data_IF_285883722974
#
_entry.id   IF_285883722974
#
_cell.length_a   1.000
_cell.length_b   1.000
_cell.length_c   1.000
_cell.angle_alpha   90.00
_cell.angle_beta   90.00
_cell.angle_gamma   90.00
#
_symmetry.space_group_name_H-M   'P 1'
#
loop_
_entity.id
_entity.type
_entity.pdbx_description
1 polymer ?
#
# COMPACT_ATOMS: atom_id res chain seq x y z
N UNK A 1 33.58 -14.54 20.79
CA UNK A 1 33.07 -14.17 20.25
C UNK A 1 32.17 -12.72 19.79
N UNK A 2 32.64 -12.41 18.53
CA UNK A 2 31.70 -10.61 18.75
C UNK A 2 30.64 -10.76 18.61
N UNK A 3 29.61 -10.60 19.10
CA UNK A 3 28.41 -10.00 19.12
C UNK A 3 27.88 -9.38 17.92
N UNK A 4 27.01 -10.52 17.04
CA UNK A 4 26.30 -10.27 15.65
C UNK A 4 25.50 -8.92 15.96
N UNK A 5 26.29 -7.24 15.33
CA UNK A 5 25.39 -6.33 15.90
C UNK A 5 23.84 -6.60 14.97
N UNK A 6 22.66 -6.36 16.11
CA UNK A 6 21.43 -6.50 15.68
C UNK A 6 21.63 -5.56 14.29
N UNK A 7 21.18 -6.16 13.06
CA UNK A 7 21.14 -5.12 11.79
C UNK A 7 20.10 -3.88 12.30
N UNK A 8 20.06 -3.03 12.07
CA UNK A 8 18.55 -2.16 12.25
C UNK A 8 17.53 -2.29 11.60
N UNK A 9 16.50 -2.64 12.57
CA UNK A 9 15.16 -2.64 11.92
C UNK A 9 14.80 -1.62 10.52
N UNK A 10 14.35 -2.76 9.23
CA UNK A 10 14.19 -2.17 8.30
C UNK A 10 12.73 -0.67 8.09
N UNK A 11 12.52 0.18 7.74
CA UNK A 11 11.76 1.15 7.91
C UNK A 11 10.93 1.17 6.59
N UNK A 12 9.82 0.88 6.86
CA UNK A 12 8.32 1.04 5.87
C UNK A 12 7.33 1.55 6.38
N UNK A 13 6.91 2.73 5.42
CA UNK A 13 5.67 3.48 5.16
C UNK A 13 4.93 2.97 5.00
N UNK A 14 3.88 3.01 5.27
CA UNK A 14 2.61 2.55 4.22
C UNK A 14 1.93 3.96 3.71
N UNK A 15 2.26 4.57 2.44
CA UNK A 15 0.98 5.40 2.12
C UNK A 15 -0.33 4.78 1.57
N UNK A 16 -1.21 5.49 2.13
CA UNK A 16 -2.21 4.96 1.50
C UNK A 16 -3.90 5.73 1.98
N UNK A 17 -4.90 5.53 1.99
CA UNK A 17 -6.01 6.11 2.28
C UNK A 17 -6.61 5.86 3.73
N UNK A 18 -8.34 5.43 3.66
CA UNK A 18 -8.75 5.00 4.69
C UNK A 18 -8.26 3.46 5.08
N UNK A 19 -8.12 2.68 4.03
CA UNK A 19 -7.73 1.31 3.91
C UNK A 19 -6.58 1.02 4.79
N UNK A 20 -5.27 1.67 4.71
CA UNK A 20 -4.29 1.67 5.63
C UNK A 20 -4.61 2.42 6.62
N UNK A 21 -5.22 3.42 6.75
CA UNK A 21 -5.05 3.72 8.03
C UNK A 21 -5.93 2.99 9.38
N UNK A 22 -6.63 1.94 8.93
CA UNK A 22 -7.60 1.08 9.24
C UNK A 22 -8.87 1.97 9.97
N UNK A 23 -9.71 2.74 9.36
CA UNK A 23 -10.84 3.40 9.17
C UNK A 23 -12.04 2.56 10.11
N UNK A 24 -12.34 3.05 11.34
CA UNK A 24 -13.66 2.38 11.65
C UNK A 24 -13.20 0.86 12.75
N UNK A 25 -11.79 0.57 13.04
CA UNK A 25 -11.49 -0.54 13.42
C UNK A 25 -10.58 0.32 14.71
N UNK A 26 -10.77 -0.59 15.67
CA UNK A 26 -9.39 -0.29 16.83
C UNK A 26 -8.23 -0.21 16.38
N UNK A 27 -6.93 0.66 16.98
CA UNK A 27 -6.26 0.55 16.48
C UNK A 27 -5.12 -0.48 16.27
N UNK A 28 -5.05 -1.55 16.97
CA UNK A 28 -4.14 -3.13 17.09
C UNK A 28 -4.99 -4.06 15.66
N UNK A 29 -6.36 -3.64 14.94
CA UNK A 29 -6.85 -4.41 14.40
C UNK A 29 -6.44 -3.86 13.17
N UNK A 30 -5.89 -2.67 12.52
CA UNK A 30 -5.67 -1.93 11.36
C UNK A 30 -4.31 -2.75 10.45
N UNK A 31 -4.51 -2.15 9.17
CA UNK A 31 -3.84 -2.86 8.20
C UNK A 31 -2.55 -3.02 8.88
N UNK A 32 -2.08 -1.95 9.44
CA UNK A 32 -0.76 -1.46 9.79
C UNK A 32 0.27 -2.16 10.74
N UNK A 33 -0.83 -2.43 11.85
CA UNK A 33 -0.21 -2.93 13.24
C UNK A 33 -0.05 -4.33 12.95
N UNK A 34 -1.51 -4.94 12.18
CA UNK A 34 -1.46 -6.37 11.91
C UNK A 34 0.00 -6.88 10.75
N UNK A 35 -0.32 -5.96 9.80
CA UNK A 35 1.23 -6.70 8.54
C UNK A 35 2.48 -7.03 9.88
N UNK A 36 2.55 -5.79 10.54
CA UNK A 36 4.00 -5.36 11.25
C UNK A 36 4.01 -6.99 12.39
N UNK A 37 2.47 -7.11 12.66
CA UNK A 37 2.96 -8.52 13.77
C UNK A 37 2.52 -9.64 13.15
N UNK A 38 2.40 -9.81 11.73
CA UNK A 38 2.85 -10.92 10.59
C UNK A 38 4.26 -10.94 10.40
N UNK A 39 4.74 -9.82 10.37
CA UNK A 39 6.08 -9.94 9.96
C UNK A 39 7.49 -10.52 10.86
N UNK A 40 6.99 -9.67 12.43
CA UNK A 40 7.29 -10.29 13.55
C UNK A 40 7.38 -11.84 14.02
N UNK A 41 6.30 -12.09 13.87
CA UNK A 41 5.90 -14.03 14.01
C UNK A 41 6.93 -14.63 12.72
N UNK A 42 6.95 -13.96 11.79
CA UNK A 42 7.93 -14.58 10.92
C UNK A 42 9.27 -14.49 11.15
N UNK A 43 9.68 -13.28 12.91
CA UNK A 43 10.87 -13.47 12.43
C UNK A 43 11.65 -12.35 12.30
N UNK A 44 11.26 -11.31 11.44
CA UNK A 44 11.41 -10.35 10.48
C UNK A 44 10.62 -9.03 11.64
N UNK A 45 12.48 -8.29 11.96
CA UNK A 45 12.49 -7.32 12.31
C UNK A 45 11.69 -6.05 11.35
N UNK A 46 10.95 -4.95 11.84
CA UNK A 46 10.51 -4.40 10.87
C UNK A 46 9.92 -2.86 11.76
N UNK A 47 9.98 -1.57 11.44
CA UNK A 47 9.31 -0.44 11.44
C UNK A 47 8.02 0.11 10.42
N UNK A 48 6.62 -0.38 11.08
CA UNK A 48 5.85 0.20 9.34
C UNK A 48 5.70 1.58 10.01
N UNK A 49 5.26 2.70 9.52
CA UNK A 49 5.10 3.69 9.92
C UNK A 49 3.67 3.83 8.99
N UNK A 50 2.27 4.45 10.03
CA UNK A 50 0.75 4.09 8.92
C UNK A 50 0.99 5.73 8.52
N UNK A 51 1.07 5.78 7.23
CA UNK A 51 0.28 7.21 6.59
C UNK A 51 -0.54 6.94 5.70
N UNK A 52 -1.54 6.51 6.57
CA UNK A 52 -2.88 6.57 5.83
C UNK A 52 -3.51 7.88 6.32
N UNK A 53 -4.58 8.28 5.28
CA UNK A 53 -5.41 8.96 5.72
C UNK A 53 -7.01 8.84 4.91
N UNK A 54 -7.66 9.21 5.86
CA UNK A 54 -9.01 8.48 4.92
C UNK A 54 -9.91 9.80 4.53
N UNK A 55 -9.97 8.69 3.02
CA UNK A 55 -10.64 10.07 2.29
C UNK A 55 -9.91 10.65 1.08
N UNK A 56 -8.04 10.15 1.40
CA UNK A 56 -7.30 10.67 0.47
C UNK A 56 -7.85 9.90 -1.24
N UNK A 57 -7.22 10.90 -1.82
CA UNK A 57 -7.42 10.71 -3.17
C UNK A 57 -5.55 10.31 -3.18
N UNK A 58 -4.97 9.53 -5.18
CA UNK A 58 -4.49 9.57 -4.97
C UNK A 58 -3.36 11.12 -5.30
N UNK A 59 -4.14 12.13 -5.64
CA UNK A 59 -3.64 13.43 -5.36
C UNK A 59 -3.22 14.27 -4.56
N UNK A 60 -4.10 14.01 -3.61
CA UNK A 60 -3.85 13.73 -2.13
C UNK A 60 -2.69 13.68 -1.47
N UNK A 61 -2.47 12.31 -1.92
CA UNK A 61 -1.15 11.47 -1.16
C UNK A 61 -0.37 11.64 -1.99
N UNK A 62 0.17 12.41 -2.90
CA UNK A 62 0.78 12.95 -4.11
C UNK A 62 1.27 14.40 -2.99
N UNK A 63 0.56 15.22 -2.82
CA UNK A 63 0.59 16.59 -2.06
C UNK A 63 0.77 16.51 -0.52
N UNK A 64 1.27 15.13 0.16
CA UNK A 64 2.24 15.38 1.59
C UNK A 64 3.16 14.42 1.48
N UNK A 65 3.22 13.41 0.07
CA UNK A 65 4.54 12.47 0.09
C UNK A 65 5.96 12.79 0.95
N UNK A 66 6.79 14.44 0.61
CA UNK A 66 7.34 14.12 1.22
C UNK A 66 7.70 14.65 2.86
N UNK A 67 6.04 14.66 3.27
CA UNK A 67 5.64 15.24 4.68
C UNK A 67 5.98 13.45 5.43
N UNK A 68 4.96 12.86 4.49
CA UNK A 68 4.81 11.51 4.67
C UNK A 68 5.77 10.24 4.58
N UNK A 69 6.84 10.29 3.82
CA UNK A 69 8.07 9.95 3.53
C UNK A 69 9.19 10.27 3.84
N UNK A 70 9.67 10.22 5.00
CA UNK A 70 10.85 10.82 5.66
C UNK A 70 12.09 10.26 5.34
N UNK A 71 12.80 11.04 4.91
CA UNK A 71 14.69 10.68 5.05
C UNK A 71 15.14 9.47 5.45
N UNK A 72 15.50 8.07 4.76
CA UNK A 72 15.75 7.21 5.41
C UNK A 72 14.75 5.77 6.05
N UNK A 73 13.52 6.08 4.74
CA UNK A 73 12.53 5.30 4.81
C UNK A 73 13.58 4.23 3.57
N UNK A 74 13.37 2.95 3.78
CA UNK A 74 13.56 1.73 3.15
C UNK A 74 12.99 1.53 1.75
N UNK A 75 11.32 1.31 2.18
CA UNK A 75 10.50 1.15 1.30
C UNK A 75 9.31 1.56 1.64
N UNK A 76 8.26 1.71 0.12
CA UNK A 76 6.89 2.57 0.57
C UNK A 76 5.76 0.77 -0.07
N UNK A 77 4.79 1.00 0.64
CA UNK A 77 3.66 0.33 0.10
C UNK A 77 2.83 1.60 -0.38
N UNK A 78 2.28 1.84 -1.44
CA UNK A 78 1.89 2.33 -1.83
C UNK A 78 0.33 2.35 -2.10
N UNK A 79 -0.77 2.84 -0.82
CA UNK A 79 -2.08 1.89 -1.44
C UNK A 79 -3.08 3.12 -2.08
N UNK A 80 -3.30 3.48 -3.04
CA UNK A 80 -3.83 5.03 -3.28
C UNK A 80 -5.24 4.84 -4.34
N UNK A 81 -6.00 5.27 -4.61
CA UNK A 81 -7.08 5.72 -5.63
C UNK A 81 -8.38 5.12 -5.74
N UNK A 82 -8.62 4.15 -4.56
CA UNK A 82 -10.06 3.93 -4.34
C UNK A 82 -11.04 5.15 -3.91
N UNK A 83 -10.56 5.83 -3.29
CA UNK A 83 -11.48 7.40 -3.09
C UNK A 83 -11.39 7.94 -4.58
N UNK A 84 -10.55 8.20 -5.47
CA UNK A 84 -10.50 8.52 -6.89
C UNK A 84 -11.31 7.79 -7.98
N UNK A 85 -11.84 6.56 -7.85
CA UNK A 85 -12.63 5.92 -8.33
C UNK A 85 -14.07 5.90 -7.83
N UNK A 86 -14.00 6.13 -6.30
CA UNK A 86 -15.43 6.38 -6.03
C UNK A 86 -16.56 7.52 -5.83
N UNK A 87 -15.38 8.48 -6.28
CA UNK A 87 -15.65 9.55 -6.65
C UNK A 87 -15.74 10.09 -7.99
N UNK A 88 -15.38 8.94 -8.84
CA UNK A 88 -15.08 8.94 -10.57
C UNK A 88 -14.75 10.31 -11.27
N UNK A 89 -13.66 10.06 -10.45
CA UNK A 89 -12.09 10.91 -10.80
C UNK A 89 -11.64 10.59 -11.95
N UNK A 90 -11.06 11.07 -13.29
CA UNK A 90 -11.00 10.84 -14.46
C UNK A 90 -9.72 9.81 -14.02
N UNK A 91 -9.69 8.92 -15.00
CA UNK A 91 -8.06 7.79 -14.42
C UNK A 91 -6.55 8.46 -15.08
N UNK A 92 -6.75 9.52 -15.66
CA UNK A 92 -5.69 10.14 -16.55
C UNK A 92 -5.45 10.91 -14.94
N UNK A 93 -6.40 11.59 -14.13
CA UNK A 93 -5.46 12.44 -13.31
C UNK A 93 -5.08 11.23 -11.75
N UNK A 94 -5.33 10.18 -11.71
CA UNK A 94 -4.87 9.54 -10.87
C UNK A 94 -3.79 8.85 -11.16
N UNK A 95 -3.75 8.61 -12.56
CA UNK A 95 -2.41 7.94 -13.40
C UNK A 95 -1.06 8.92 -13.35
N UNK A 96 -1.87 10.58 -13.51
CA UNK A 96 -0.35 11.54 -13.32
C UNK A 96 -0.18 11.66 -11.86
N UNK A 97 -1.04 11.58 -10.86
CA UNK A 97 -0.46 11.22 -9.45
C UNK A 97 0.15 10.44 -8.60
N UNK A 98 -0.10 9.52 -9.27
CA UNK A 98 0.56 7.98 -9.06
C UNK A 98 1.73 7.58 -9.90
N UNK A 99 2.24 8.36 -11.07
CA UNK A 99 3.82 8.71 -11.94
C UNK A 99 4.08 9.50 -10.80
N UNK A 100 4.13 10.62 -10.42
CA UNK A 100 4.37 11.01 -9.96
C UNK A 100 5.08 11.03 -8.17
N UNK A 101 3.85 10.30 -7.60
CA UNK A 101 4.56 9.71 -6.53
C UNK A 101 5.78 8.37 -6.63
N UNK A 102 5.61 7.41 -7.70
CA UNK A 102 6.54 6.53 -8.25
C UNK A 102 7.99 6.84 -8.66
N UNK A 103 7.69 8.10 -9.36
CA UNK A 103 8.68 8.85 -10.26
C UNK A 103 9.76 9.09 -9.08
N UNK A 104 9.07 10.34 -7.99
CA UNK A 104 9.77 10.59 -6.61
C UNK A 104 10.72 9.42 -5.47
N UNK A 105 9.68 8.75 -6.12
CA UNK A 105 10.44 7.49 -4.33
C UNK A 105 11.54 6.77 -5.16
N UNK A 106 11.24 6.54 -6.81
CA UNK A 106 12.28 5.74 -7.23
C UNK A 106 13.62 6.53 -7.57
N UNK A 107 13.31 8.28 -7.20
CA UNK A 107 14.57 9.17 -7.42
C UNK A 107 15.41 9.34 -5.84
N UNK A 108 14.20 9.24 -4.95
CA UNK A 108 14.98 8.98 -3.88
C UNK A 108 15.76 7.49 -3.57
N UNK A 109 15.67 6.31 -4.59
CA UNK A 109 16.29 4.87 -4.49
C UNK A 109 15.29 3.65 -3.36
N UNK A 110 14.27 4.16 -3.44
CA UNK A 110 13.06 3.67 -2.24
C UNK A 110 12.78 2.69 -3.15
N UNK A 111 12.43 1.25 -1.93
CA UNK A 111 11.86 0.37 -3.10
C UNK A 111 10.31 0.29 -3.01
N UNK A 112 9.43 -0.20 -3.87
CA UNK A 112 8.04 0.84 -3.87
C UNK A 112 7.11 -0.83 -4.07
N UNK A 113 6.34 -1.18 -2.94
CA UNK A 113 5.27 -2.12 -3.62
C UNK A 113 4.24 -0.88 -3.61
N UNK A 114 3.66 -0.90 -5.26
CA UNK A 114 2.15 -0.76 -5.83
C UNK A 114 1.14 -1.82 -5.39
N UNK A 115 0.28 -1.22 -5.10
CA UNK A 115 -1.23 -2.19 -4.16
C UNK A 115 -2.35 -1.43 -5.55
N UNK A 116 -2.66 -2.24 -6.13
CA UNK A 116 -3.69 -1.99 -7.57
C UNK A 116 -5.20 -1.49 -6.88
N UNK A 117 -5.98 -1.50 -7.47
CA UNK A 117 -7.34 -0.98 -7.03
C UNK A 117 -8.34 -1.59 -8.06
N UNK A 118 -9.41 -1.69 -7.89
CA UNK A 118 -10.42 -2.34 -8.77
C UNK A 118 -11.46 -1.16 -8.85
N UNK A 119 -12.21 -1.11 -10.19
CA UNK A 119 -13.21 -0.17 -10.46
C UNK A 119 -14.52 -0.61 -10.39
N UNK A 120 -15.28 0.12 -9.69
CA UNK A 120 -16.73 -0.57 -9.51
C UNK A 120 -17.29 -0.24 -10.67
N UNK A 121 -18.26 -1.81 -10.76
CA UNK A 121 -18.78 -1.96 -12.12
C UNK A 121 -19.75 -1.22 -12.84
N UNK A 122 -20.34 -0.45 -12.08
CA UNK A 122 -21.43 0.28 -12.46
C UNK A 122 -20.71 1.75 -13.17
N UNK A 123 -19.01 2.18 -12.86
CA UNK A 123 -18.82 3.11 -13.55
C UNK A 123 -18.30 2.42 -15.31
N UNK A 124 -18.88 1.19 -15.48
CA UNK A 124 -18.52 0.72 -16.95
C UNK A 124 -17.42 0.70 -17.39
N UNK A 125 -17.31 -0.29 -18.70
CA UNK A 125 -16.07 -0.92 -19.02
C UNK A 125 -14.46 -0.18 -19.19
N UNK A 126 -15.49 1.11 -20.27
CA UNK A 126 -13.68 1.81 -20.63
C UNK A 126 -13.31 2.40 -19.26
N UNK A 127 -13.97 3.12 -18.49
CA UNK A 127 -13.35 3.26 -17.00
C UNK A 127 -12.67 2.58 -16.10
N UNK A 128 -13.73 1.10 -16.31
CA UNK A 128 -12.56 0.05 -15.29
C UNK A 128 -11.41 0.05 -16.37
N UNK A 129 -11.04 -0.59 -17.51
CA UNK A 129 -10.27 -0.23 -18.08
C UNK A 129 -9.08 0.22 -18.17
N UNK A 130 -9.64 2.07 -17.96
CA UNK A 130 -8.22 2.83 -17.89
C UNK A 130 -7.90 2.91 -16.53
N UNK A 131 -8.76 2.33 -15.29
CA UNK A 131 -8.44 2.86 -13.71
C UNK A 131 -7.58 1.28 -13.78
N UNK A 132 -7.78 0.47 -13.91
CA UNK A 132 -7.15 -0.79 -13.31
C UNK A 132 -6.11 -0.80 -14.38
N UNK A 133 -5.48 -0.68 -15.44
CA UNK A 133 -4.57 -0.59 -16.25
C UNK A 133 -3.53 0.29 -15.89
N UNK A 134 -3.79 1.60 -15.10
CA UNK A 134 -2.89 2.23 -14.46
C UNK A 134 -1.12 1.35 -13.28
N UNK A 135 -2.19 0.75 -13.27
CA UNK A 135 -1.19 0.20 -11.67
C UNK A 135 0.12 -0.49 -12.17
N UNK A 136 -0.28 -1.75 -13.17
CA UNK A 136 0.63 -2.63 -13.70
C UNK A 136 1.32 -1.93 -14.76
N UNK A 137 0.62 -0.81 -15.61
CA UNK A 137 1.86 -0.05 -16.28
C UNK A 137 2.33 0.48 -15.59
N UNK A 138 2.52 1.52 -14.75
CA UNK A 138 3.12 2.08 -13.62
C UNK A 138 4.24 1.55 -13.41
N UNK A 139 3.86 -0.06 -12.10
CA UNK A 139 4.82 -0.57 -11.53
C UNK A 139 5.91 -1.23 -12.81
N UNK A 140 5.44 -1.29 -13.82
CA UNK A 140 6.33 -2.10 -15.18
C UNK A 140 7.24 -0.70 -15.39
N UNK A 141 6.58 0.61 -15.32
CA UNK A 141 7.62 1.73 -15.42
C UNK A 141 8.27 2.06 -14.69
N UNK A 142 8.39 2.14 -13.87
CA UNK A 142 9.02 2.44 -12.47
C UNK A 142 9.98 0.82 -11.74
N UNK A 143 9.91 0.17 -12.10
CA UNK A 143 10.36 -1.37 -11.46
C UNK A 143 10.11 -1.24 -10.01
N UNK A 144 8.44 -1.24 -10.21
CA UNK A 144 8.31 -1.40 -8.65
C UNK A 144 7.64 -2.96 -8.58
N UNK A 145 7.34 -3.50 -7.06
CA UNK A 145 6.70 -4.40 -6.91
C UNK A 145 5.16 -3.96 -7.16
N UNK A 146 4.32 -5.03 -7.69
CA UNK A 146 2.73 -4.73 -7.99
C UNK A 146 2.05 -5.91 -7.44
N UNK A 147 1.09 -5.71 -6.60
CA UNK A 147 0.11 -6.93 -6.24
C UNK A 147 -1.02 -6.11 -6.87
N UNK A 148 -2.08 -6.75 -7.37
CA UNK A 148 -2.96 -6.61 -8.01
C UNK A 148 -3.91 -6.13 -7.66
N UNK A 149 -4.12 -6.06 -6.49
CA UNK A 149 -5.90 -5.68 -5.66
C UNK A 149 -5.74 -5.88 -4.33
N UNK A 150 -5.64 -4.60 -3.57
CA UNK A 150 -5.26 -4.60 -2.44
C UNK A 150 -6.52 -5.33 -1.20
N UNK A 151 -7.56 -5.53 -1.39
CA UNK A 151 -8.67 -6.17 -1.00
C UNK A 151 -8.78 -7.28 -1.60
N UNK A 152 -7.99 -8.08 -2.23
CA UNK A 152 -7.98 -9.57 -2.49
C UNK A 152 -8.44 -10.32 -1.57
N UNK A 153 -9.46 -11.23 -1.74
CA UNK A 153 -10.16 -12.29 -1.03
C UNK A 153 -10.63 -11.24 0.85
N UNK A 154 -11.17 -10.00 0.74
CA UNK A 154 -11.80 -9.44 1.23
C UNK A 154 -13.04 -8.57 0.27
N UNK A 155 -12.41 -8.14 -0.32
CA UNK A 155 -14.00 -7.26 -1.33
C UNK A 155 -14.93 -8.12 -2.13
N UNK A 156 -16.11 -7.72 -1.49
CA UNK A 156 -17.60 -8.30 -2.04
C UNK A 156 -18.05 -9.27 -1.00
N UNK A 157 -17.25 -9.90 0.03
CA UNK A 157 -17.54 -10.85 1.28
C UNK A 157 -18.22 -9.54 3.00
N UNK A 158 -19.44 -10.06 2.43
CA UNK A 158 -20.21 -9.32 3.73
C UNK A 158 -19.55 -9.61 4.92
N UNK A 159 -19.15 -10.74 5.43
CA UNK A 159 -18.49 -11.35 6.21
C UNK A 159 -17.31 -10.98 6.75
N UNK A 160 -16.65 -10.00 6.00
CA UNK A 160 -15.18 -9.48 5.98
C UNK A 160 -15.35 -8.23 5.70
N UNK A 161 -16.19 -7.28 5.60
CA UNK A 161 -16.38 -5.79 5.42
C UNK A 161 -17.40 -5.30 6.36
N UNK A 162 -17.17 -3.92 7.08
CA UNK A 162 -18.27 -3.57 7.93
C UNK A 162 -19.44 -3.22 7.32
N UNK A 163 -20.50 -2.67 8.22
CA UNK A 163 -21.10 -2.55 8.13
C UNK A 163 -21.63 -1.56 6.47
N UNK A 164 -20.56 -0.49 5.88
CA UNK A 164 -20.97 0.32 4.99
C UNK A 164 -20.51 -0.40 3.52
N UNK A 165 -20.17 -2.07 4.06
CA UNK A 165 -19.40 -2.58 2.45
C UNK A 165 -18.83 -2.70 2.01
N UNK A 166 -17.47 -1.32 2.43
CA UNK A 166 -16.65 -0.92 1.69
C UNK A 166 -15.89 -1.40 2.55
N UNK A 167 -15.66 -0.94 3.81
CA UNK A 167 -14.46 -0.96 3.95
C UNK A 167 -14.35 -2.46 5.08
N UNK A 168 -12.84 -3.28 5.15
CA UNK A 168 -12.63 -4.17 5.64
C UNK A 168 -13.10 -4.24 7.59
N UNK A 169 -13.42 -5.03 7.52
CA UNK A 169 -13.79 -5.60 9.24
C UNK A 169 -11.96 -5.71 9.69
N UNK A 170 -12.18 -6.20 10.45
CA UNK A 170 -10.87 -6.99 11.69
C UNK A 170 -10.80 -8.29 11.05
N UNK A 171 -11.35 -9.39 10.59
CA UNK A 171 -11.72 -10.25 10.15
C UNK A 171 -10.74 -10.26 8.75
N UNK A 172 -11.74 -9.34 7.61
CA UNK A 172 -11.32 -8.71 6.61
C UNK A 172 -9.89 -8.41 6.37
N UNK A 173 -9.13 -7.51 7.28
CA UNK A 173 -7.53 -6.94 7.50
C UNK A 173 -6.39 -7.88 8.23
N UNK A 174 -7.07 -9.89 8.57
CA UNK A 174 -5.81 -10.58 8.32
C UNK A 174 -6.25 -11.11 7.08
N UNK A 175 -7.26 -11.22 6.69
CA UNK A 175 -6.99 -12.01 5.19
C UNK A 175 -6.45 -11.31 3.98
N UNK A 176 -6.91 -9.67 4.35
CA UNK A 176 -5.77 -9.05 3.21
C UNK A 176 -4.36 -9.41 4.05
N UNK A 177 -3.94 -9.10 5.05
CA UNK A 177 -2.68 -9.13 5.53
C UNK A 177 -1.79 -10.54 5.31
N UNK A 178 -3.00 -11.53 5.11
CA UNK A 178 -2.16 -12.96 5.17
C UNK A 178 -1.99 -13.12 2.91
N UNK A 179 -2.76 -12.57 2.36
CA UNK A 179 -2.39 -12.52 1.10
C UNK A 179 -1.62 -11.47 0.13
N UNK A 180 -1.02 -10.15 0.79
CA UNK A 180 0.11 -9.29 0.62
C UNK A 180 1.49 -9.56 1.07
N UNK A 181 1.42 -10.76 2.51
CA UNK A 181 2.51 -10.34 3.40
C UNK A 181 3.70 -11.20 2.46
N UNK A 182 3.69 -12.12 1.49
CA UNK A 182 4.58 -12.89 0.44
C UNK A 182 5.41 -11.57 -0.22
N UNK A 183 4.20 -10.51 -0.50
CA UNK A 183 5.13 -8.89 -1.44
C UNK A 183 5.99 -8.17 -0.75
N UNK A 184 5.65 -8.25 0.65
CA UNK A 184 6.02 -7.63 1.44
C UNK A 184 7.15 -7.81 1.84
N UNK A 185 7.52 -9.29 2.02
CA UNK A 185 8.75 -10.00 2.02
C UNK A 185 9.33 -9.59 1.02
N UNK A 186 9.15 -9.81 0.03
CA UNK A 186 9.67 -9.44 -1.73
C UNK A 186 10.49 -7.94 -1.48
N UNK A 187 9.44 -6.73 -0.87
CA UNK A 187 10.02 -5.50 -0.83
C UNK A 187 10.95 -5.49 -0.19
N UNK A 188 10.95 -6.04 1.26
CA UNK A 188 12.10 -6.05 2.06
C UNK A 188 13.09 -6.73 1.85
N UNK A 189 13.11 -8.00 0.86
CA UNK A 189 14.22 -7.91 0.47
C UNK A 189 14.91 -7.25 -0.99
N UNK A 190 14.44 -6.71 -1.61
CA UNK A 190 14.51 -5.47 -2.47
C UNK A 190 15.05 -4.08 -1.74
N UNK A 191 14.97 -3.87 -0.43
CA UNK A 191 14.65 -2.97 0.09
C UNK A 191 16.26 -3.02 0.94
N UNK A 192 16.55 -4.15 0.89
CA UNK A 192 17.95 -4.55 2.16
C UNK A 192 19.24 -4.95 0.99
N UNK A 193 18.99 -4.95 -0.04
CA UNK A 193 19.65 -4.99 -1.87
C UNK A 193 20.12 -3.76 -2.13
N UNK A 194 18.88 -2.64 -1.73
CA UNK A 194 19.49 -1.29 -2.23
C UNK A 194 20.66 -0.65 -1.55
N UNK A 195 20.50 -0.47 0.02
CA UNK A 195 21.34 -0.45 1.13
C UNK A 195 22.51 -1.40 1.45
N UNK A 196 22.97 -1.92 0.40
CA UNK A 196 24.18 -2.83 1.30
C UNK A 196 25.04 -2.09 2.22
N UNK A 197 24.92 -2.83 3.33
CA UNK A 197 26.01 -2.63 4.51
C UNK A 197 26.96 -2.38 4.53
#
# INVERSE_FOLDING_TARGET
MPAASAEAPSKIVALGDSLTAGFGLPDQEGFVPRLQAALADGGIAVEIANAGVSGDTAADGLARLDWSVPPGTDAVIVELGANDMLRGIDPKATRDALDAILRRLTQRHIAVLLCGMRAAPNLGAEYGQAFEGIYPELAEKYGALFYPFFLDGSAGDRSLTQHDGLHPNAAGVGVIVGRILPKVKELLTRAGSQHPS
#
